data_IF_336137245957
#
_entry.id   IF_336137245957
#
_cell.length_a   1.000
_cell.length_b   1.000
_cell.length_c   1.000
_cell.angle_alpha   90.00
_cell.angle_beta   90.00
_cell.angle_gamma   90.00
#
_symmetry.space_group_name_H-M   'P 1'
#
loop_
_entity.id
_entity.type
_entity.pdbx_description
1 polymer ?
#
# COMPACT_ATOMS: atom_id res chain seq x y z
N UNK A 1 38.66 25.40 -64.64
CA UNK A 1 38.88 23.63 -64.64
C UNK A 1 38.72 23.72 -63.09
N UNK A 2 37.16 23.03 -62.63
CA UNK A 2 36.89 22.47 -61.34
C UNK A 2 37.19 23.17 -60.05
N UNK A 3 36.38 23.56 -59.35
CA UNK A 3 34.82 23.44 -58.72
C UNK A 3 35.19 22.93 -57.18
N UNK A 4 34.66 23.66 -56.39
CA UNK A 4 33.91 23.05 -55.29
C UNK A 4 34.73 22.76 -54.56
N UNK A 5 34.48 22.98 -52.52
CA UNK A 5 33.42 23.50 -52.07
C UNK A 5 33.76 24.24 -50.99
N UNK A 6 32.78 25.52 -50.39
CA UNK A 6 32.65 25.83 -49.08
C UNK A 6 31.82 24.96 -48.51
N UNK A 7 32.44 24.87 -47.13
CA UNK A 7 31.19 23.97 -45.72
C UNK A 7 31.99 24.78 -44.59
N UNK A 8 30.65 25.65 -44.29
CA UNK A 8 30.19 26.59 -42.62
C UNK A 8 30.54 25.20 -41.72
N UNK A 9 30.67 25.62 -40.88
CA UNK A 9 30.33 25.15 -39.63
C UNK A 9 29.21 25.65 -39.10
N UNK A 10 28.32 24.47 -39.26
CA UNK A 10 26.72 24.40 -38.18
C UNK A 10 26.72 24.52 -37.15
N UNK A 11 26.69 25.88 -36.47
CA UNK A 11 26.52 26.29 -34.98
C UNK A 11 24.99 24.95 -34.70
N UNK A 12 25.40 24.11 -33.92
CA UNK A 12 24.28 23.83 -33.09
C UNK A 12 23.53 24.38 -32.03
N UNK A 13 22.40 25.05 -32.57
CA UNK A 13 21.86 25.66 -31.15
C UNK A 13 21.33 24.51 -30.52
N UNK A 14 21.93 24.82 -29.01
CA UNK A 14 21.15 24.19 -27.95
C UNK A 14 19.90 25.01 -28.01
N UNK A 15 18.85 23.96 -28.07
CA UNK A 15 17.23 24.16 -27.76
C UNK A 15 17.48 23.64 -26.32
N UNK A 16 17.36 24.61 -25.23
CA UNK A 16 17.26 24.53 -23.70
C UNK A 16 15.85 24.09 -23.66
N UNK A 17 15.39 23.00 -23.75
CA UNK A 17 14.09 22.37 -23.33
C UNK A 17 14.23 22.74 -21.40
N UNK A 18 13.46 24.11 -21.34
CA UNK A 18 13.00 24.12 -19.91
C UNK A 18 11.93 22.74 -19.44
N UNK A 19 12.59 21.75 -18.24
CA UNK A 19 11.67 20.93 -17.80
C UNK A 19 12.48 20.20 -17.11
N UNK A 20 12.38 20.10 -15.71
CA UNK A 20 13.02 19.47 -14.59
C UNK A 20 13.29 18.21 -14.70
N UNK A 21 14.15 17.69 -14.40
CA UNK A 21 14.33 16.22 -14.82
C UNK A 21 14.62 15.78 -13.74
N UNK A 22 13.29 15.92 -12.70
CA UNK A 22 13.70 15.29 -11.31
C UNK A 22 13.59 13.39 -11.57
N UNK A 23 12.81 12.94 -12.93
CA UNK A 23 12.71 12.08 -12.77
C UNK A 23 14.23 10.85 -13.46
N UNK A 24 14.94 10.11 -12.51
CA UNK A 24 16.60 9.63 -13.05
C UNK A 24 15.79 8.36 -14.09
N UNK A 25 14.54 7.74 -13.81
CA UNK A 25 13.83 6.42 -14.19
C UNK A 25 12.95 6.84 -15.23
N UNK A 26 13.07 6.37 -16.77
CA UNK A 26 11.80 6.31 -17.60
C UNK A 26 10.39 5.13 -17.03
N UNK A 27 9.69 5.43 -17.59
CA UNK A 27 8.73 4.40 -17.20
C UNK A 27 9.01 3.40 -17.99
N UNK A 28 8.43 2.34 -16.96
CA UNK A 28 8.89 0.85 -18.20
C UNK A 28 7.88 0.76 -19.67
N UNK A 29 8.54 0.42 -20.36
CA UNK A 29 8.48 0.41 -21.73
C UNK A 29 7.04 -0.62 -21.73
N UNK A 30 6.63 -1.49 -21.29
CA UNK A 30 5.44 -2.45 -21.64
C UNK A 30 4.24 -1.78 -21.07
N UNK A 31 4.34 -0.04 -20.11
CA UNK A 31 3.22 0.18 -19.47
C UNK A 31 2.62 0.98 -20.83
N UNK A 32 1.52 0.95 -21.48
CA UNK A 32 0.83 1.49 -22.21
C UNK A 32 0.09 2.61 -21.44
N UNK A 33 -0.55 3.69 -22.11
CA UNK A 33 -1.08 4.30 -21.72
C UNK A 33 -2.35 3.70 -22.65
N UNK A 34 -3.59 3.85 -21.66
CA UNK A 34 -4.91 3.08 -21.55
C UNK A 34 -5.24 3.97 -23.30
N UNK A 35 -5.36 2.89 -23.90
CA UNK A 35 -6.28 4.24 -25.17
C UNK A 35 -7.40 4.27 -24.78
N UNK A 36 -7.68 5.78 -24.61
CA UNK A 36 -8.79 6.44 -24.69
C UNK A 36 -10.00 5.98 -25.06
N UNK A 37 -10.12 5.12 -25.45
CA UNK A 37 -11.53 4.42 -26.31
C UNK A 37 -12.18 3.25 -25.23
N UNK A 38 -12.06 2.78 -24.51
CA UNK A 38 -12.73 2.12 -23.49
C UNK A 38 -13.19 2.58 -22.15
N UNK A 39 -12.94 3.62 -21.67
CA UNK A 39 -12.83 4.53 -20.35
C UNK A 39 -14.13 5.78 -20.59
N UNK A 40 -15.22 5.63 -21.22
CA UNK A 40 -16.45 6.69 -20.96
C UNK A 40 -17.15 6.89 -20.03
N UNK A 41 -16.87 7.72 -19.11
CA UNK A 41 -17.77 8.41 -18.27
C UNK A 41 -17.30 9.35 -17.39
N UNK A 42 -17.89 10.90 -17.54
CA UNK A 42 -18.12 11.89 -17.13
C UNK A 42 -16.90 12.65 -16.62
N UNK A 43 -16.67 13.50 -16.81
CA UNK A 43 -15.44 14.96 -16.53
C UNK A 43 -16.26 15.17 -15.42
N UNK A 44 -16.35 14.83 -13.97
CA UNK A 44 -16.17 16.21 -13.48
C UNK A 44 -15.11 17.46 -12.92
N UNK A 45 -14.95 18.54 -13.25
CA UNK A 45 -13.76 19.23 -13.46
C UNK A 45 -14.01 19.64 -11.96
N UNK A 46 -13.14 19.63 -10.93
CA UNK A 46 -12.53 19.97 -9.71
C UNK A 46 -11.75 21.37 -10.11
N UNK A 47 -11.71 22.39 -9.39
CA UNK A 47 -10.85 24.00 -9.87
C UNK A 47 -9.44 23.30 -8.90
N UNK A 48 -8.74 22.33 -9.45
CA UNK A 48 -7.59 22.54 -8.89
C UNK A 48 -6.50 23.08 -9.46
N UNK A 49 -5.82 24.41 -8.77
CA UNK A 49 -4.98 25.08 -9.74
C UNK A 49 -3.84 24.39 -10.15
N UNK A 50 -3.54 23.62 -11.41
CA UNK A 50 -2.68 22.75 -11.73
C UNK A 50 -1.98 23.62 -12.96
N UNK A 51 -0.32 23.82 -13.21
CA UNK A 51 0.12 24.13 -14.47
C UNK A 51 0.35 22.46 -14.92
N UNK A 52 -0.94 22.21 -15.50
CA UNK A 52 -0.81 21.18 -16.82
C UNK A 52 -0.03 21.54 -17.50
N UNK A 53 1.27 20.37 -17.29
CA UNK A 53 2.16 20.20 -18.57
C UNK A 53 1.59 19.84 -19.63
N UNK A 54 2.49 20.12 -21.13
CA UNK A 54 2.61 19.72 -22.57
C UNK A 54 1.97 18.03 -22.97
N UNK A 55 2.42 17.64 -21.27
CA UNK A 55 2.43 15.73 -21.44
C UNK A 55 1.52 15.41 -20.94
N UNK A 56 0.24 15.78 -20.53
CA UNK A 56 -0.88 15.11 -19.97
C UNK A 56 -0.79 15.13 -18.47
N UNK A 57 0.19 14.99 -17.49
CA UNK A 57 0.46 14.56 -16.34
C UNK A 57 0.30 15.71 -15.61
N UNK A 58 -0.35 15.26 -14.41
CA UNK A 58 -0.28 16.22 -13.20
C UNK A 58 0.75 15.94 -12.16
N UNK A 59 1.40 17.00 -11.52
CA UNK A 59 2.36 16.45 -10.41
C UNK A 59 2.06 17.71 -9.29
N UNK A 60 2.39 16.49 -8.10
CA UNK A 60 2.39 17.27 -6.52
C UNK A 60 3.51 16.58 -5.83
N UNK A 61 4.43 18.14 -5.80
CA UNK A 61 5.61 18.31 -5.49
C UNK A 61 5.63 19.15 -3.97
N UNK A 62 5.75 18.69 -3.10
CA UNK A 62 6.00 19.30 -1.35
C UNK A 62 7.40 18.96 -1.11
N UNK A 63 7.75 20.37 -0.47
CA UNK A 63 8.63 20.17 1.00
C UNK A 63 8.41 19.60 2.25
N UNK A 64 9.14 19.08 2.78
CA UNK A 64 9.42 18.55 4.15
C UNK A 64 8.51 19.37 5.19
N UNK A 65 8.25 20.91 4.75
CA UNK A 65 7.55 21.72 5.74
C UNK A 65 6.12 22.20 5.33
N UNK A 66 6.31 21.79 3.85
CA UNK A 66 4.73 22.62 3.33
C UNK A 66 3.78 21.90 3.71
N UNK A 67 2.83 22.81 4.48
CA UNK A 67 1.18 22.28 5.22
C UNK A 67 0.58 23.55 5.04
N UNK A 68 -0.74 23.49 4.64
CA UNK A 68 -1.74 24.63 4.80
C UNK A 68 -1.55 25.30 6.62
N UNK A 69 -1.45 26.70 6.25
CA UNK A 69 -1.46 27.54 7.39
C UNK A 69 -2.57 27.69 8.14
N UNK A 70 -2.67 27.18 9.50
CA UNK A 70 -3.48 27.54 10.58
C UNK A 70 -4.69 26.21 10.70
N UNK A 71 -5.56 26.62 11.15
CA UNK A 71 -7.05 25.59 10.77
C UNK A 71 -8.22 25.55 10.22
N UNK A 72 -6.77 25.21 8.57
CA UNK A 72 -7.60 25.10 7.36
C UNK A 72 -8.46 23.86 7.08
N UNK A 73 -9.40 23.73 6.92
CA UNK A 73 -10.19 22.45 6.40
C UNK A 73 -9.31 22.38 5.14
N UNK A 74 -9.34 20.94 4.62
CA UNK A 74 -8.54 20.11 3.38
C UNK A 74 -9.18 19.19 3.64
N UNK A 75 -9.80 19.51 1.93
CA UNK A 75 -10.63 18.56 1.22
C UNK A 75 -9.92 16.92 1.20
N UNK A 76 -10.91 15.67 1.79
CA UNK A 76 -9.97 14.50 1.46
C UNK A 76 -11.18 13.62 0.39
N UNK A 77 -10.88 13.35 -0.60
CA UNK A 77 -10.98 12.20 -1.45
C UNK A 77 -12.20 10.87 -0.53
N UNK A 78 -13.62 10.73 -0.74
CA UNK A 78 -13.64 9.68 -0.22
C UNK A 78 -14.11 8.49 -1.37
N UNK A 79 -14.18 8.53 -2.79
CA UNK A 79 -14.90 7.81 -3.94
C UNK A 79 -13.80 6.58 -4.04
N UNK A 80 -15.03 5.58 -4.67
CA UNK A 80 -13.87 4.51 -5.06
C UNK A 80 -14.10 4.59 -6.42
N UNK A 81 -14.37 5.67 -7.32
CA UNK A 81 -14.17 5.99 -8.69
C UNK A 81 -12.75 6.37 -9.30
N UNK A 82 -12.42 7.20 -8.48
CA UNK A 82 -10.71 7.46 -8.94
C UNK A 82 -9.53 6.87 -8.84
N UNK A 83 -8.54 7.03 -9.37
CA UNK A 83 -7.39 5.91 -9.35
C UNK A 83 -7.16 5.78 -7.83
N UNK A 84 -6.86 5.08 -7.35
CA UNK A 84 -6.86 4.82 -5.83
C UNK A 84 -5.53 5.69 -5.68
N UNK A 85 -4.50 5.42 -6.27
CA UNK A 85 -2.84 5.94 -6.25
C UNK A 85 -2.71 7.34 -6.33
N UNK A 86 -3.61 8.18 -6.61
CA UNK A 86 -3.39 9.60 -6.63
C UNK A 86 -3.41 10.30 -5.17
N UNK A 87 -2.57 11.27 -5.06
CA UNK A 87 -2.67 12.23 -3.51
C UNK A 87 -4.06 12.56 -3.31
N UNK A 88 -4.35 12.07 -2.22
CA UNK A 88 -5.69 12.11 -1.76
C UNK A 88 -6.24 13.36 -0.82
N UNK A 89 -4.73 14.04 -0.53
CA UNK A 89 -4.43 15.44 0.72
C UNK A 89 -3.72 16.12 -0.24
N UNK A 90 -4.45 17.50 -0.39
CA UNK A 90 -4.24 18.30 -1.15
C UNK A 90 -4.10 19.52 -0.69
N UNK A 91 -3.73 20.75 -0.25
CA UNK A 91 -2.80 20.68 0.40
C UNK A 91 -2.29 19.86 1.85
N UNK A 92 -1.17 19.04 1.87
CA UNK A 92 -1.79 18.74 3.80
C UNK A 92 -1.78 19.47 4.94
N UNK A 93 -2.07 19.36 5.67
CA UNK A 93 -2.55 20.10 7.14
C UNK A 93 -1.80 19.48 8.27
N UNK A 94 -1.88 20.10 9.91
CA UNK A 94 -1.19 19.70 10.60
C UNK A 94 -2.11 17.61 11.31
N UNK A 95 -3.43 17.41 10.66
CA UNK A 95 -3.90 16.18 11.62
C UNK A 95 -4.19 14.83 10.34
N UNK A 96 -4.10 15.30 8.58
CA UNK A 96 -4.25 14.55 8.03
C UNK A 96 -3.16 14.22 7.68
N UNK A 97 -2.82 12.58 7.08
CA UNK A 97 -2.09 12.02 6.66
C UNK A 97 -1.98 10.76 5.45
N UNK A 98 -1.32 10.11 4.33
CA UNK A 98 -1.75 9.41 3.61
C UNK A 98 -0.26 8.39 3.40
N UNK A 99 -0.36 7.54 3.15
CA UNK A 99 0.63 6.58 3.02
C UNK A 99 0.25 5.47 1.57
N UNK A 100 1.47 5.32 0.89
CA UNK A 100 1.31 3.87 -0.11
C UNK A 100 2.19 2.83 0.51
N UNK A 101 1.96 2.00 0.61
CA UNK A 101 2.25 0.76 1.58
C UNK A 101 2.28 -0.83 1.08
N UNK A 102 3.73 -1.12 0.72
CA UNK A 102 4.20 -2.08 0.05
C UNK A 102 4.54 -3.46 1.04
N UNK A 103 4.29 -4.42 0.36
CA UNK A 103 4.49 -5.62 1.56
C UNK A 103 4.95 -6.67 0.17
N UNK A 104 5.68 -8.14 0.83
CA UNK A 104 6.02 -9.09 0.06
C UNK A 104 6.25 -10.32 1.53
N UNK A 105 6.43 -11.19 1.03
CA UNK A 105 7.09 -12.32 1.32
C UNK A 105 8.01 -13.42 0.21
N UNK A 106 8.69 -14.00 0.91
CA UNK A 106 9.14 -15.11 -0.30
C UNK A 106 8.58 -16.24 -0.03
N UNK A 107 8.46 -16.73 -1.23
CA UNK A 107 7.81 -18.26 -1.59
C UNK A 107 7.94 -19.35 -0.60
N UNK A 108 8.71 -19.41 0.41
CA UNK A 108 9.25 -20.00 1.38
C UNK A 108 8.70 -19.88 2.58
N UNK A 109 7.59 -18.69 2.74
CA UNK A 109 7.40 -18.10 3.84
C UNK A 109 8.23 -17.73 4.67
N UNK A 110 9.18 -17.52 4.81
CA UNK A 110 10.25 -17.18 5.72
C UNK A 110 11.35 -15.93 5.64
N UNK A 111 11.25 -15.11 4.79
CA UNK A 111 11.56 -13.73 4.26
C UNK A 111 10.56 -12.49 3.77
N UNK A 112 10.56 -11.53 4.24
CA UNK A 112 9.67 -10.66 4.27
C UNK A 112 10.06 -9.21 4.17
N UNK A 113 9.39 -8.42 3.51
CA UNK A 113 9.62 -6.76 3.33
C UNK A 113 8.21 -6.26 4.11
N UNK A 114 8.32 -4.68 4.32
CA UNK A 114 7.43 -3.84 4.52
C UNK A 114 7.49 -2.77 4.43
N UNK A 115 7.09 -1.61 3.48
CA UNK A 115 7.72 -0.47 2.99
C UNK A 115 6.59 0.22 3.10
N UNK A 116 6.84 1.87 3.99
CA UNK A 116 6.01 2.78 3.75
C UNK A 116 6.41 4.49 3.21
N UNK A 117 5.75 4.56 2.10
CA UNK A 117 6.12 5.98 1.76
C UNK A 117 4.92 6.94 2.87
N UNK A 118 5.15 7.99 2.92
CA UNK A 118 4.08 8.39 4.21
C UNK A 118 4.69 9.87 3.80
N UNK A 119 3.56 10.65 3.70
CA UNK A 119 3.02 12.18 3.66
C UNK A 119 2.30 12.59 4.77
N UNK A 120 2.79 12.30 5.77
CA UNK A 120 2.17 12.46 7.16
C UNK A 120 2.64 13.15 8.49
N UNK A 121 1.63 14.62 8.55
CA UNK A 121 2.86 15.28 9.49
C UNK A 121 2.49 14.96 11.50
N UNK A 122 1.97 13.72 11.18
CA UNK A 122 1.42 13.32 12.77
C UNK A 122 2.50 12.80 13.06
N UNK A 123 3.51 12.32 12.38
CA UNK A 123 4.66 11.88 12.81
C UNK A 123 6.12 12.77 12.04
N UNK A 124 6.00 14.24 12.52
CA UNK A 124 6.68 15.10 12.66
C UNK A 124 7.39 15.38 13.51
N UNK A 125 7.71 14.37 14.70
CA UNK A 125 7.85 14.27 16.31
C UNK A 125 9.33 14.67 15.94
N UNK A 126 9.76 15.68 16.79
CA UNK A 126 11.08 16.42 16.74
C UNK A 126 11.51 17.63 15.50
N UNK A 127 10.53 17.81 14.71
CA UNK A 127 11.11 18.53 13.70
C UNK A 127 11.69 17.60 12.09
N UNK A 128 10.98 16.50 12.12
CA UNK A 128 12.01 16.08 10.81
C UNK A 128 11.20 15.95 10.07
N UNK A 129 9.93 16.67 9.81
CA UNK A 129 9.15 17.33 8.25
C UNK A 129 8.00 16.12 8.25
N UNK A 130 7.40 16.33 7.02
CA UNK A 130 5.96 15.30 7.47
C UNK A 130 6.26 14.16 6.32
N UNK A 131 7.47 14.40 5.86
CA UNK A 131 7.68 12.76 4.96
C UNK A 131 8.59 11.88 5.44
N UNK A 132 7.86 10.78 5.66
CA UNK A 132 8.25 9.71 6.08
C UNK A 132 8.56 8.25 5.01
N UNK A 133 9.11 7.87 5.72
CA UNK A 133 10.06 6.81 4.76
C UNK A 133 10.11 5.31 6.15
N UNK A 134 9.35 4.36 5.83
CA UNK A 134 9.54 3.05 6.69
C UNK A 134 10.27 1.68 5.69
N UNK A 135 11.14 1.42 5.81
CA UNK A 135 11.61 -0.21 5.81
C UNK A 135 11.96 -1.07 6.64
N UNK A 136 11.03 -1.74 6.40
CA UNK A 136 11.53 -3.24 7.51
C UNK A 136 11.72 -4.29 6.58
N UNK A 137 12.35 -5.31 6.92
CA UNK A 137 12.61 -6.56 6.42
C UNK A 137 13.07 -7.60 7.11
N UNK A 138 12.05 -8.71 7.01
CA UNK A 138 12.35 -10.01 7.99
C UNK A 138 13.25 -11.09 6.69
N UNK A 139 14.15 -11.52 7.77
CA UNK A 139 15.42 -12.66 6.97
C UNK A 139 15.08 -14.35 7.39
N UNK A 140 15.42 -15.28 7.25
CA UNK A 140 15.15 -16.29 7.14
C UNK A 140 15.56 -17.20 8.47
N UNK A 141 16.64 -16.41 9.14
CA UNK A 141 17.58 -16.71 10.10
C UNK A 141 16.42 -15.98 11.31
N UNK A 142 15.64 -15.56 10.88
CA UNK A 142 14.85 -14.66 12.32
C UNK A 142 15.18 -13.23 12.48
N UNK A 143 16.39 -13.23 12.23
CA UNK A 143 17.00 -11.08 11.74
C UNK A 143 16.10 -10.57 11.22
N UNK A 144 16.00 -9.36 11.61
CA UNK A 144 15.66 -8.26 10.83
C UNK A 144 16.17 -7.02 10.68
N UNK A 145 15.93 -6.52 10.25
CA UNK A 145 16.87 -4.84 9.72
C UNK A 145 15.81 -3.85 9.21
N UNK A 146 15.65 -2.91 9.86
CA UNK A 146 14.76 -1.76 10.21
C UNK A 146 15.63 -0.26 9.95
N UNK A 147 15.09 0.34 8.86
CA UNK A 147 15.48 1.46 8.53
C UNK A 147 14.51 3.17 8.41
N UNK A 148 14.90 4.21 9.15
CA UNK A 148 13.88 5.39 8.92
C UNK A 148 14.20 6.57 8.51
N UNK A 149 13.77 6.37 7.24
CA UNK A 149 13.87 8.17 6.40
C UNK A 149 12.93 9.21 6.81
N UNK A 150 13.77 10.67 6.63
CA UNK A 150 13.17 11.46 6.44
C UNK A 150 13.22 12.32 5.48
N UNK A 151 12.39 12.57 4.14
CA UNK A 151 12.99 12.93 2.91
C UNK A 151 12.37 14.64 3.11
N UNK A 152 13.29 15.48 2.20
CA UNK A 152 13.54 16.95 2.20
C UNK A 152 12.47 17.07 1.34
N UNK A 153 12.08 16.21 -0.03
CA UNK A 153 10.94 16.73 -0.85
C UNK A 153 10.54 15.23 -1.38
N UNK A 154 9.08 15.84 -1.66
CA UNK A 154 7.97 14.15 -2.41
C UNK A 154 6.86 14.73 -3.33
N UNK A 155 7.83 14.12 -4.15
CA UNK A 155 7.18 14.07 -5.52
C UNK A 155 6.77 13.16 -6.07
N UNK A 156 5.12 13.31 -6.79
CA UNK A 156 4.22 12.53 -7.42
C UNK A 156 3.98 13.51 -8.34
N UNK A 157 4.03 11.99 -9.61
CA UNK A 157 3.70 12.16 -10.66
C UNK A 157 2.71 11.38 -11.27
N UNK A 158 1.38 11.74 -11.40
CA UNK A 158 0.34 11.08 -12.22
C UNK A 158 0.08 11.64 -13.98
N UNK A 159 -0.05 10.55 -14.53
CA UNK A 159 0.34 10.31 -15.87
C UNK A 159 -0.80 9.61 -16.23
N UNK A 160 -0.98 9.07 -17.71
CA UNK A 160 -2.15 8.12 -18.33
C UNK A 160 -1.51 6.88 -18.22
N UNK A 161 -0.17 6.69 -18.26
CA UNK A 161 0.48 5.01 -17.53
C UNK A 161 0.43 4.82 -16.47
N UNK A 162 -0.18 5.80 -15.41
CA UNK A 162 0.31 5.13 -14.59
C UNK A 162 0.65 6.58 -13.19
N UNK A 163 1.07 5.87 -12.09
CA UNK A 163 1.65 6.76 -10.90
C UNK A 163 3.20 6.68 -10.81
N UNK A 164 3.88 7.41 -10.39
CA UNK A 164 4.86 7.15 -9.97
C UNK A 164 5.17 8.02 -8.78
N UNK A 165 6.17 8.19 -7.88
CA UNK A 165 6.39 8.41 -6.47
C UNK A 165 7.59 8.42 -5.87
N UNK A 166 8.05 9.53 -5.34
CA UNK A 166 9.58 9.41 -4.91
C UNK A 166 9.70 10.60 -3.73
N UNK A 167 10.34 9.91 -2.84
CA UNK A 167 10.87 10.66 -1.71
C UNK A 167 12.87 10.80 -1.78
N UNK A 168 12.80 11.90 -1.19
CA UNK A 168 14.35 12.27 -1.34
C UNK A 168 14.78 13.08 -0.66
N UNK A 169 16.35 12.97 -0.47
CA UNK A 169 17.27 14.01 0.24
C UNK A 169 18.10 14.05 -0.49
N UNK A 170 18.40 15.53 -0.92
CA UNK A 170 19.60 15.50 -1.61
C UNK A 170 20.92 16.02 -0.43
N UNK A 171 20.55 16.74 0.62
CA UNK A 171 21.76 16.50 1.38
C UNK A 171 22.34 14.83 2.23
N UNK A 172 21.53 13.81 2.38
CA UNK A 172 21.71 12.58 2.56
C UNK A 172 21.96 11.62 1.67
N UNK A 173 21.53 11.99 0.36
CA UNK A 173 21.94 11.37 -0.94
C UNK A 173 21.22 10.16 -1.28
N UNK A 174 19.98 10.16 -0.69
CA UNK A 174 19.12 8.85 -1.09
C UNK A 174 18.15 9.26 -1.65
N UNK A 175 17.29 8.61 -2.09
CA UNK A 175 15.88 8.20 -3.00
C UNK A 175 15.35 7.02 -3.15
N UNK A 176 14.34 6.84 -2.98
CA UNK A 176 12.86 5.70 -2.81
C UNK A 176 12.36 6.49 -3.74
N UNK A 177 11.83 5.49 -4.48
CA UNK A 177 10.46 5.70 -5.75
C UNK A 177 9.78 4.24 -5.84
N UNK A 178 8.67 5.32 -5.83
CA UNK A 178 7.85 3.40 -6.48
C UNK A 178 6.81 3.84 -7.86
N UNK A 179 6.41 3.38 -8.91
CA UNK A 179 5.41 3.51 -9.82
C UNK A 179 4.80 2.15 -9.66
N UNK A 180 3.61 2.79 -10.67
CA UNK A 180 2.32 1.31 -9.99
C UNK A 180 1.38 2.42 -11.27
N UNK A 181 0.72 1.02 -12.44
CA UNK A 181 1.03 1.32 -13.77
C UNK A 181 -1.30 1.74 -13.39
N UNK A 182 -1.77 2.23 -14.34
CA UNK A 182 -2.58 2.88 -14.43
C UNK A 182 -3.96 1.85 -13.72
N UNK A 183 -3.93 0.75 -14.32
CA UNK A 183 -5.23 -0.22 -13.78
C UNK A 183 -4.42 -0.89 -12.64
N UNK A 184 -3.54 -0.41 -12.09
CA UNK A 184 -2.70 -1.30 -10.60
C UNK A 184 -2.30 -2.54 -10.91
N UNK A 185 -2.04 -3.42 -11.72
CA UNK A 185 -1.37 -4.64 -12.15
C UNK A 185 0.04 -4.56 -11.74
N UNK A 186 0.94 -3.97 -12.01
CA UNK A 186 2.35 -4.00 -11.58
C UNK A 186 2.44 -3.04 -10.73
N UNK A 187 3.37 -2.98 -9.79
CA UNK A 187 4.62 -1.84 -9.38
C UNK A 187 5.58 -2.24 -9.23
N UNK A 188 6.60 -1.13 -8.88
CA UNK A 188 7.69 -1.45 -9.40
C UNK A 188 8.62 -0.50 -7.99
N UNK A 189 9.17 -0.44 -7.08
CA UNK A 189 9.59 -0.31 -6.15
C UNK A 189 11.35 0.07 -6.79
N UNK A 190 12.38 1.28 -6.32
CA UNK A 190 13.77 1.46 -6.72
C UNK A 190 13.90 1.70 -5.19
N UNK A 191 15.09 1.24 -4.88
CA UNK A 191 16.01 1.65 -3.62
C UNK A 191 17.04 2.41 -3.99
N UNK A 192 17.57 3.50 -3.31
CA UNK A 192 18.57 3.57 -3.41
C UNK A 192 19.47 4.70 -1.77
N UNK A 193 20.30 3.92 -1.47
CA UNK A 193 20.90 5.08 -0.71
C UNK A 193 22.08 4.35 0.02
N UNK A 194 23.04 4.60 0.79
CA UNK A 194 24.26 3.82 0.75
C UNK A 194 24.01 2.70 1.76
N UNK A 195 23.60 2.18 2.30
CA UNK A 195 22.98 0.70 2.39
C UNK A 195 21.60 0.12 2.07
N UNK A 196 20.62 0.68 1.31
CA UNK A 196 20.07 -0.04 1.02
C UNK A 196 20.26 0.37 -0.94
N UNK A 197 20.61 -0.73 -1.97
CA UNK A 197 20.06 -0.63 -3.36
C UNK A 197 19.56 -1.89 -4.01
N UNK A 198 18.16 -1.39 -5.16
CA UNK A 198 17.56 -2.87 -5.80
C UNK A 198 16.61 -2.01 -6.18
N UNK A 199 15.75 -3.26 -6.44
CA UNK A 199 14.38 -2.87 -7.23
C UNK A 199 13.60 -4.19 -6.62
N UNK A 200 12.48 -4.19 -6.57
CA UNK A 200 11.40 -4.58 -6.01
C UNK A 200 10.27 -4.85 -6.91
N UNK A 201 9.97 -6.11 -7.52
CA UNK A 201 8.60 -5.74 -8.55
C UNK A 201 7.29 -7.07 -8.32
N UNK A 202 5.87 -6.26 -8.30
CA UNK A 202 5.11 -7.11 -8.09
C UNK A 202 4.28 -6.82 -9.42
N UNK A 203 3.58 -8.03 -9.62
CA UNK A 203 2.72 -8.00 -10.62
C UNK A 203 1.21 -8.61 -10.33
N UNK A 204 0.29 -7.99 -10.14
CA UNK A 204 -1.22 -8.31 -10.10
C UNK A 204 -1.48 -9.81 -10.12
N UNK A 205 -2.53 -10.40 -8.87
CA UNK A 205 -3.41 -12.29 -9.48
C UNK A 205 -4.78 -11.29 -9.23
N UNK A 206 -5.10 -10.43 -8.90
CA UNK A 206 -6.40 -9.61 -8.55
C UNK A 206 -6.78 -8.49 -8.92
N UNK A 207 -8.03 -8.25 -9.40
CA UNK A 207 -8.44 -6.99 -9.78
C UNK A 207 -8.53 -5.80 -8.20
N UNK A 208 -7.90 -4.27 -8.16
CA UNK A 208 -8.15 -3.57 -7.15
C UNK A 208 -9.45 -3.35 -6.87
N UNK A 209 -9.33 -3.32 -5.30
CA UNK A 209 -10.07 -3.22 -3.76
C UNK A 209 -10.55 -2.22 -3.62
N UNK A 210 -12.07 -1.77 -3.03
CA UNK A 210 -12.24 -0.93 -2.38
C UNK A 210 -12.18 -1.80 -0.83
N UNK A 211 -12.49 -0.74 0.18
CA UNK A 211 -12.62 -0.66 1.74
C UNK A 211 -13.98 -2.02 2.07
N UNK A 212 -15.02 -1.86 1.49
CA UNK A 212 -15.95 -3.38 1.20
C UNK A 212 -15.51 -3.93 0.63
N UNK A 213 -14.40 -4.50 -0.14
CA UNK A 213 -14.27 -5.82 -0.99
C UNK A 213 -14.71 -5.62 -2.86
N UNK A 214 -15.28 -4.29 -3.06
CA UNK A 214 -16.01 -4.42 -4.09
C UNK A 214 -14.78 -3.90 -5.19
N UNK A 215 -14.62 -4.20 -6.54
CA UNK A 215 -13.45 -4.27 -7.33
C UNK A 215 -13.98 -2.65 -8.11
N UNK A 216 -12.03 -1.86 -8.01
CA UNK A 216 -12.27 -0.33 -8.39
C UNK A 216 -12.99 -1.00 -10.14
N UNK A 217 -13.20 0.45 -10.81
CA UNK A 217 -13.75 1.14 -10.25
C UNK A 217 -15.48 1.03 -10.00
N UNK A 218 -15.67 1.80 -8.62
CA UNK A 218 -17.07 1.39 -8.45
C UNK A 218 -17.60 2.57 -7.96
N UNK A 219 -18.57 3.36 -8.14
CA UNK A 219 -19.13 4.68 -7.68
C UNK A 219 -20.49 4.14 -6.36
N UNK A 220 -20.50 2.53 -6.18
CA UNK A 220 -21.35 2.27 -4.96
C UNK A 220 -20.64 1.47 -3.53
N UNK A 221 -19.06 1.33 -4.13
CA UNK A 221 -18.24 1.27 -2.94
C UNK A 221 -17.54 1.94 -2.31
N UNK A 222 -17.42 1.44 -0.73
CA UNK A 222 -16.90 2.59 0.23
C UNK A 222 -15.62 2.47 0.43
N UNK A 223 -14.45 3.92 0.44
CA UNK A 223 -13.35 3.50 0.72
C UNK A 223 -12.64 3.64 2.42
N UNK A 224 -14.18 3.68 3.08
CA UNK A 224 -14.01 4.58 4.42
C UNK A 224 -14.37 3.30 5.72
N UNK A 225 -13.58 2.34 6.23
CA UNK A 225 -14.25 1.23 6.63
C UNK A 225 -14.13 1.58 8.15
N UNK A 226 -13.70 2.85 8.75
CA UNK A 226 -14.34 3.52 9.53
C UNK A 226 -13.89 4.93 9.42
N UNK A 227 -14.59 6.08 10.58
CA UNK A 227 -14.91 7.17 10.45
C UNK A 227 -12.87 7.62 10.46
N UNK A 228 -13.41 8.97 9.17
CA UNK A 228 -11.66 9.70 8.98
C UNK A 228 -10.49 8.76 8.00
N UNK A 229 -10.90 7.58 8.54
CA UNK A 229 -10.10 6.44 7.42
C UNK A 229 -10.50 5.99 7.00
N UNK A 230 -9.74 6.00 5.49
CA UNK A 230 -9.85 5.33 4.21
C UNK A 230 -8.78 4.51 3.76
N UNK A 231 -8.98 3.27 2.91
CA UNK A 231 -8.63 2.17 3.00
C UNK A 231 -8.99 1.61 1.41
N UNK A 232 -7.76 1.50 0.36
CA UNK A 232 -8.01 0.31 -0.06
C UNK A 232 -7.20 -0.52 -0.40
N UNK A 233 -6.93 -1.77 -1.81
CA UNK A 233 -5.99 -2.54 -1.93
C UNK A 233 -5.62 -2.12 -3.56
N UNK A 234 -5.01 -1.44 -3.90
CA UNK A 234 -4.63 -0.86 -5.51
C UNK A 234 -3.64 -2.57 -5.98
N UNK A 235 -3.31 -3.51 -5.40
CA UNK A 235 -3.06 -4.35 -5.49
C UNK A 235 -3.01 -5.70 -4.72
N UNK A 236 -4.04 -6.28 -4.50
CA UNK A 236 -4.97 -7.34 -3.31
C UNK A 236 -3.75 -8.53 -3.39
N UNK A 237 -3.25 -9.58 -4.23
CA UNK A 237 -1.78 -9.87 -4.10
C UNK A 237 -1.52 -10.03 -5.56
N UNK A 238 -0.03 -10.14 -5.67
CA UNK A 238 0.42 -10.61 -7.09
C UNK A 238 2.30 -11.37 -6.79
N UNK A 239 2.45 -12.01 -7.88
CA UNK A 239 4.09 -12.55 -7.96
C UNK A 239 4.43 -11.62 -7.72
N UNK A 240 5.98 -11.54 -6.66
CA UNK A 240 6.61 -10.61 -6.53
C UNK A 240 8.11 -11.10 -6.62
N UNK A 241 9.02 -10.19 -6.88
CA UNK A 241 10.09 -10.42 -7.58
C UNK A 241 11.20 -9.04 -6.59
N UNK A 242 11.91 -10.00 -5.57
CA UNK A 242 12.53 -9.05 -5.15
C UNK A 242 14.07 -9.08 -5.53
N UNK A 243 15.02 -7.93 -5.84
CA UNK A 243 16.67 -8.12 -5.54
C UNK A 243 16.90 -6.67 -5.34
N UNK A 244 17.43 -6.81 -4.31
CA UNK A 244 17.94 -6.14 -2.64
C UNK A 244 19.63 -6.35 -2.76
N UNK A 245 20.28 -5.18 -2.72
CA UNK A 245 21.23 -5.42 -1.76
C UNK A 245 21.23 -4.52 -0.79
N UNK A 246 21.41 -5.27 0.41
CA UNK A 246 20.94 -4.86 2.08
C UNK A 246 22.98 -5.11 2.78
N UNK A 247 22.87 -3.46 3.10
CA UNK A 247 24.66 -3.32 3.69
C UNK A 247 25.60 -4.29 3.42
N UNK A 248 25.59 -3.89 1.50
CA UNK A 248 26.79 -4.92 0.65
C UNK A 248 26.31 -6.62 0.83
N UNK A 249 25.37 -6.41 1.05
CA UNK A 249 24.92 -8.32 0.77
C UNK A 249 23.46 -8.41 -0.13
N UNK A 250 23.69 -8.70 -1.30
CA UNK A 250 22.56 -9.18 -1.93
C UNK A 250 22.14 -9.98 -1.95
N UNK A 251 20.37 -9.83 -1.42
CA UNK A 251 19.66 -10.18 -1.62
C UNK A 251 18.21 -10.79 -2.69
N UNK A 252 18.13 -11.97 -2.89
CA UNK A 252 17.12 -12.28 -4.03
C UNK A 252 16.07 -13.03 -3.43
N UNK A 253 14.52 -13.21 -3.94
CA UNK A 253 13.91 -14.08 -4.02
C UNK A 253 12.80 -13.70 -4.73
N UNK A 254 11.71 -14.49 -4.73
CA UNK A 254 10.44 -14.79 -5.53
C UNK A 254 9.73 -14.80 -4.52
N UNK A 255 8.50 -14.18 -4.81
CA UNK A 255 6.89 -15.07 -3.72
C UNK A 255 6.19 -14.31 -3.81
N UNK A 256 5.41 -13.45 -2.82
CA UNK A 256 3.94 -12.44 -2.88
C UNK A 256 4.32 -11.51 -2.62
N UNK A 257 3.38 -10.62 -2.69
CA UNK A 257 3.27 -9.26 -2.97
C UNK A 257 2.30 -8.33 -2.82
N UNK A 258 2.11 -7.34 -2.27
CA UNK A 258 0.79 -6.47 -2.15
C UNK A 258 1.09 -5.04 -2.26
N UNK A 259 -0.11 -4.14 -2.53
CA UNK A 259 -0.03 -2.70 -2.38
C UNK A 259 -1.55 -2.51 -1.50
N UNK A 260 -1.40 -1.65 -0.48
CA UNK A 260 -2.15 -0.71 0.41
C UNK A 260 -2.34 0.35 0.02
N UNK A 261 -3.18 1.54 0.28
CA UNK A 261 -3.35 2.60 -0.18
C UNK A 261 -4.14 2.95 1.32
N UNK A 262 -3.75 4.15 2.18
CA UNK A 262 -4.19 4.16 3.40
C UNK A 262 -4.26 6.03 3.22
N UNK A 263 -5.87 6.59 3.41
CA UNK A 263 -5.54 8.03 3.44
C UNK A 263 -6.25 8.33 4.57
N UNK A 264 -6.27 9.72 5.68
CA UNK A 264 -7.10 9.84 6.95
C UNK A 264 -6.72 11.15 7.23
N UNK A 265 -8.14 11.69 7.81
CA UNK A 265 -8.27 12.86 8.38
C UNK A 265 -7.84 13.07 9.23
N UNK A 266 -7.29 12.74 10.23
CA UNK A 266 -6.41 12.36 11.90
C UNK A 266 -5.59 11.24 11.88
N UNK A 267 -5.06 11.35 13.07
CA UNK A 267 -3.79 10.27 12.99
C UNK A 267 -4.39 8.75 12.63
N UNK A 268 -3.59 7.68 12.52
CA UNK A 268 -3.98 6.18 13.08
C UNK A 268 -4.52 5.90 14.31
N UNK A 269 -4.24 6.25 15.39
CA UNK A 269 -4.46 6.83 16.72
C UNK A 269 -5.39 7.08 17.13
N UNK A 270 -5.91 8.02 16.58
CA UNK A 270 -7.17 8.68 16.42
C UNK A 270 -8.06 7.44 16.18
N UNK A 271 -7.79 7.27 14.78
CA UNK A 271 -9.19 6.41 14.15
C UNK A 271 -9.51 5.24 14.41
N UNK A 272 -8.25 4.33 14.38
CA UNK A 272 -8.14 3.05 15.04
C UNK A 272 -7.82 2.48 16.55
N UNK A 273 -8.43 1.50 16.94
CA UNK A 273 -8.25 0.66 17.68
C UNK A 273 -7.43 -0.36 17.77
N UNK A 274 -8.05 -1.27 16.38
CA UNK A 274 -7.27 -2.64 16.45
C UNK A 274 -7.27 -2.36 15.06
N UNK A 275 -6.56 -2.53 14.00
CA UNK A 275 -6.28 -3.28 12.84
C UNK A 275 -5.33 -5.24 12.52
N UNK A 276 -6.46 -5.56 11.88
CA UNK A 276 -6.35 -6.67 11.40
C UNK A 276 -6.18 -7.22 9.80
N UNK A 277 -5.06 -7.33 9.33
CA UNK A 277 -4.54 -7.86 7.92
C UNK A 277 -4.39 -8.99 7.59
N UNK A 278 -4.86 -9.77 6.55
CA UNK A 278 -4.37 -10.70 6.01
C UNK A 278 -4.28 -11.01 4.09
N UNK A 279 -3.08 -11.24 4.07
CA UNK A 279 -3.13 -11.96 2.55
C UNK A 279 -2.62 -12.49 1.87
N UNK A 280 -3.01 -13.64 0.91
CA UNK A 280 -2.76 -15.18 1.10
C UNK A 280 -3.14 -15.64 -0.74
N UNK A 281 -2.03 -16.08 -1.23
CA UNK A 281 -2.42 -16.99 -2.30
C UNK A 281 -1.90 -17.95 -2.19
N UNK A 282 -2.40 -19.00 -2.37
CA UNK A 282 -2.78 -20.34 -2.30
C UNK A 282 -3.32 -21.20 -3.54
N UNK A 283 -2.27 -21.89 -4.53
CA UNK A 283 -3.28 -22.35 -5.85
C UNK A 283 -3.40 -21.49 -6.43
N UNK A 284 -4.81 -21.83 -7.01
CA UNK A 284 -5.51 -20.23 -7.99
C UNK A 284 -5.70 -19.02 -7.31
N UNK A 285 -5.86 -19.11 -5.86
CA UNK A 285 -6.52 -18.28 -4.89
C UNK A 285 -5.64 -17.04 -4.62
N UNK A 286 -6.50 -15.79 -4.73
CA UNK A 286 -5.77 -14.58 -3.97
C UNK A 286 -7.43 -14.89 -2.76
N UNK A 287 -6.82 -14.60 -1.47
CA UNK A 287 -7.39 -14.18 -0.49
C UNK A 287 -7.02 -12.96 0.04
N UNK A 288 -7.73 -11.99 0.33
CA UNK A 288 -7.29 -10.68 1.23
C UNK A 288 -8.35 -11.04 2.51
N UNK A 289 -8.16 -10.47 3.78
CA UNK A 289 -9.06 -10.35 4.44
C UNK A 289 -8.28 -8.83 5.51
N UNK A 290 -9.28 -7.75 6.32
CA UNK A 290 -8.99 -6.67 6.52
C UNK A 290 -10.02 -6.38 7.56
N UNK A 291 -9.64 -6.32 9.32
CA UNK A 291 -10.67 -5.90 10.08
C UNK A 291 -10.55 -4.99 10.52
N UNK A 292 -10.98 -3.63 10.75
CA UNK A 292 -11.13 -2.58 11.37
C UNK A 292 -11.69 -2.06 12.57
N UNK A 293 -11.17 -2.19 13.81
CA UNK A 293 -12.33 -1.50 14.89
C UNK A 293 -12.13 0.20 15.23
N UNK A 294 -12.84 1.14 15.36
CA UNK A 294 -12.90 2.33 15.05
C UNK A 294 -12.58 2.81 17.25
N UNK A 295 -11.71 3.58 17.20
CA UNK A 295 -11.22 4.60 18.40
C UNK A 295 -12.43 5.55 18.52
N UNK A 296 -12.47 6.49 17.51
CA UNK A 296 -13.89 7.39 17.41
C UNK A 296 -15.03 6.75 17.92
N UNK A 297 -15.50 5.62 17.16
CA UNK A 297 -16.88 4.87 17.46
C UNK A 297 -17.07 4.19 18.38
N UNK A 298 -17.05 3.83 19.34
CA UNK A 298 -17.40 2.75 20.32
C UNK A 298 -17.82 1.60 19.73
N UNK A 299 -17.73 0.24 19.87
CA UNK A 299 -17.97 -1.10 19.44
C UNK A 299 -17.79 -0.88 17.75
N UNK A 300 -17.76 0.04 17.27
CA UNK A 300 -18.03 -0.37 15.54
C UNK A 300 -16.65 -0.92 14.60
N UNK A 301 -16.86 -2.17 14.20
CA UNK A 301 -15.99 -3.08 13.39
C UNK A 301 -16.18 -2.92 12.53
N UNK A 302 -15.49 -2.98 11.27
CA UNK A 302 -16.01 -3.11 9.97
C UNK A 302 -15.10 -4.19 9.36
N UNK A 303 -15.64 -5.16 8.62
CA UNK A 303 -14.12 -6.34 8.12
C UNK A 303 -14.78 -6.38 6.31
N UNK A 304 -13.67 -6.76 5.95
CA UNK A 304 -13.54 -6.86 4.51
C UNK A 304 -12.89 -7.97 4.07
N UNK A 305 -13.40 -9.15 3.24
CA UNK A 305 -12.60 -10.28 2.45
C UNK A 305 -13.28 -9.98 1.21
N UNK A 306 -11.76 -10.46 0.86
CA UNK A 306 -12.60 -11.09 -1.32
C UNK A 306 -11.39 -12.03 -1.15
N UNK A 307 -12.08 -12.98 -2.40
CA UNK A 307 -11.45 -14.15 -2.71
C UNK A 307 -11.42 -14.00 -4.13
N UNK A 308 -10.28 -14.11 -4.80
CA UNK A 308 -10.47 -14.48 -6.40
C UNK A 308 -9.91 -15.85 -6.49
N UNK A 309 -10.70 -16.40 -7.31
CA UNK A 309 -9.92 -17.51 -8.42
C UNK A 309 -9.27 -17.05 -9.77
N UNK A 310 -8.37 -17.62 -10.08
CA UNK A 310 -7.56 -17.12 -11.14
C UNK A 310 -8.06 -15.78 -11.46
N UNK A 311 -7.58 -14.83 -10.38
CA UNK A 311 -7.98 -13.33 -11.38
C UNK A 311 -9.64 -12.64 -10.94
N UNK A 312 -10.42 -13.55 -11.02
CA UNK A 312 -12.00 -13.32 -11.01
C UNK A 312 -12.85 -13.67 -9.75
N UNK A 313 -13.48 -12.26 -8.99
CA UNK A 313 -13.59 -12.18 -7.94
C UNK A 313 -14.59 -13.56 -7.45
N UNK A 314 -14.82 -14.24 -6.68
CA UNK A 314 -15.72 -15.19 -6.29
C UNK A 314 -16.15 -15.69 -4.83
N UNK A 315 -15.91 -14.64 -4.72
CA UNK A 315 -16.18 -13.91 -3.11
C UNK A 315 -16.07 -12.81 -2.76
N UNK A 316 -17.21 -12.18 -1.91
CA UNK A 316 -16.98 -11.01 -0.78
C UNK A 316 -17.79 -10.67 0.23
N UNK A 317 -17.37 -10.29 0.98
CA UNK A 317 -18.00 -9.78 2.42
C UNK A 317 -17.42 -8.87 3.51
N UNK A 318 -18.56 -7.97 4.13
CA UNK A 318 -18.09 -7.23 5.29
C UNK A 318 -19.22 -7.86 6.52
N UNK A 319 -19.94 -8.87 6.31
CA UNK A 319 -20.59 -9.33 7.35
C UNK A 319 -19.88 -10.22 8.35
N UNK A 320 -19.68 -9.99 9.10
CA UNK A 320 -19.42 -11.19 10.41
C UNK A 320 -20.16 -12.13 10.82
N UNK A 321 -21.38 -12.08 11.05
CA UNK A 321 -22.35 -12.50 10.97
C UNK A 321 -22.92 -13.59 10.45
N UNK A 322 -23.02 -14.87 10.68
CA UNK A 322 -24.00 -16.12 9.84
C UNK A 322 -25.35 -15.60 9.11
N UNK A 323 -25.82 -15.64 8.40
CA UNK A 323 -26.70 -15.40 7.26
C UNK A 323 -27.39 -16.82 7.01
N UNK A 324 -28.45 -17.08 6.54
CA UNK A 324 -29.22 -18.14 5.77
C UNK A 324 -29.16 -17.65 4.10
N UNK A 325 -28.75 -16.29 4.05
CA UNK A 325 -29.38 -15.80 2.51
C UNK A 325 -27.85 -15.18 1.83
N UNK A 326 -27.19 -14.32 3.27
CA UNK A 326 -26.20 -13.42 2.74
C UNK A 326 -24.63 -13.90 2.93
N UNK A 327 -24.18 -13.56 2.16
CA UNK A 327 -22.98 -14.31 2.05
C UNK A 327 -21.94 -13.35 3.04
N UNK A 328 -21.43 -14.15 3.80
CA UNK A 328 -20.58 -13.86 5.12
C UNK A 328 -18.89 -14.64 5.68
N UNK A 329 -18.40 -13.83 6.79
CA UNK A 329 -17.09 -14.81 6.81
C UNK A 329 -16.82 -14.51 8.51
N UNK A 330 -16.39 -15.55 8.97
CA UNK A 330 -16.18 -15.82 10.05
C UNK A 330 -14.62 -15.97 10.10
N UNK A 331 -13.77 -14.91 11.25
CA UNK A 331 -12.40 -15.13 11.04
C UNK A 331 -12.25 -14.87 12.40
N UNK A 332 -11.59 -16.00 12.62
CA UNK A 332 -10.70 -16.05 14.24
C UNK A 332 -9.03 -15.93 14.44
N UNK A 333 -8.65 -15.30 15.45
CA UNK A 333 -7.36 -15.58 15.32
C UNK A 333 -6.92 -16.70 16.42
N UNK A 334 -5.76 -17.38 15.97
CA UNK A 334 -5.61 -18.60 16.29
C UNK A 334 -3.99 -18.31 17.46
N UNK A 335 -4.53 -19.39 18.62
CA UNK A 335 -3.04 -19.10 19.14
C UNK A 335 -2.09 -20.26 19.59
N UNK A 336 -1.43 -20.59 20.23
CA UNK A 336 -0.43 -22.11 20.53
C UNK A 336 0.33 -22.65 19.66
N UNK A 337 0.54 -21.99 18.70
CA UNK A 337 1.47 -22.34 17.20
C UNK A 337 3.09 -21.70 17.32
N UNK A 338 4.13 -21.84 16.79
CA UNK A 338 5.73 -22.07 16.92
C UNK A 338 5.89 -20.83 17.04
N UNK A 339 5.25 -19.82 16.22
CA UNK A 339 5.78 -18.17 16.05
C UNK A 339 4.58 -17.07 16.76
N UNK A 340 5.45 -16.51 17.27
CA UNK A 340 4.73 -14.99 17.93
C UNK A 340 5.44 -14.24 18.45
N UNK A 341 4.45 -12.54 18.22
CA UNK A 341 5.00 -11.42 18.81
C UNK A 341 5.28 -11.45 20.10
N UNK A 342 6.50 -10.25 20.56
CA UNK A 342 6.72 -9.76 21.89
C UNK A 342 5.88 -9.15 22.46
N UNK A 343 4.60 -8.51 21.85
CA UNK A 343 3.53 -8.01 22.26
C UNK A 343 2.62 -8.64 23.03
N UNK A 344 1.90 -8.01 23.53
CA UNK A 344 0.57 -8.81 24.78
C UNK A 344 0.10 -9.73 23.74
N UNK A 345 -0.61 -9.56 22.82
CA UNK A 345 -1.36 -10.47 21.45
C UNK A 345 -0.04 -11.01 21.07
N UNK A 346 -0.78 -12.48 21.99
CA UNK A 346 -0.12 -13.43 21.12
C UNK A 346 -0.69 -14.88 20.28
N UNK A 347 -0.97 -13.98 19.26
CA UNK A 347 -1.46 -14.54 17.97
C UNK A 347 -0.24 -15.33 16.89
N UNK A 348 -0.80 -16.63 16.48
CA UNK A 348 -0.43 -17.55 16.13
C UNK A 348 -0.43 -17.63 14.96
N UNK A 349 -1.66 -17.11 14.31
CA UNK A 349 -2.09 -17.57 13.24
C UNK A 349 -3.52 -16.68 12.65
N UNK A 350 -4.06 -17.48 11.59
CA UNK A 350 -5.77 -17.06 11.51
C UNK A 350 -6.23 -18.25 10.63
N UNK A 351 -7.69 -18.59 10.95
CA UNK A 351 -8.98 -18.97 10.62
C UNK A 351 -10.16 -18.41 9.90
N UNK A 352 -10.07 -19.13 8.68
CA UNK A 352 -11.21 -17.92 7.79
C UNK A 352 -12.12 -18.80 7.44
N UNK A 353 -13.55 -18.82 7.49
CA UNK A 353 -14.85 -19.30 6.69
C UNK A 353 -15.34 -18.22 6.10
N UNK A 354 -15.16 -18.66 4.95
CA UNK A 354 -16.00 -17.73 4.01
C UNK A 354 -17.63 -18.56 3.48
N UNK A 355 -18.53 -18.12 3.42
CA UNK A 355 -19.91 -18.82 3.48
C UNK A 355 -20.81 -18.27 2.69
N UNK A 356 -21.44 -18.85 1.24
CA UNK A 356 -22.57 -17.83 0.43
C UNK A 356 -23.70 -19.00 0.53
N UNK A 357 -24.28 -18.81 1.20
CA UNK A 357 -25.76 -19.39 1.59
C UNK A 357 -26.20 -19.75 -0.22
N UNK A 358 -26.66 -18.62 -0.62
CA UNK A 358 -27.11 -18.26 -1.92
C UNK A 358 -26.59 -19.02 -2.99
N UNK A 359 -25.45 -19.13 -3.20
CA UNK A 359 -24.28 -19.84 -4.27
C UNK A 359 -24.02 -21.03 -4.00
N UNK A 360 -24.62 -21.26 -2.30
CA UNK A 360 -24.19 -22.73 -1.93
C UNK A 360 -22.80 -23.46 -2.03
N UNK A 361 -21.59 -21.67 -1.53
CA UNK A 361 -20.34 -22.03 -1.67
C UNK A 361 -19.57 -21.66 -0.33
N UNK A 362 -18.60 -22.46 0.11
CA UNK A 362 -18.29 -22.57 1.41
C UNK A 362 -16.75 -22.89 1.27
N UNK A 363 -15.91 -21.82 1.22
CA UNK A 363 -14.19 -21.97 1.62
C UNK A 363 -13.77 -21.91 3.49
N UNK A 364 -12.46 -22.40 3.32
CA UNK A 364 -11.85 -22.46 4.77
C UNK A 364 -10.46 -22.06 4.22
N UNK A 365 -10.14 -21.44 4.89
CA UNK A 365 -8.24 -20.78 5.43
C UNK A 365 -7.41 -21.01 6.40
N UNK A 366 -6.29 -21.34 6.54
CA UNK A 366 -5.95 -21.57 7.62
C UNK A 366 -4.59 -21.01 7.43
N UNK A 367 -3.95 -20.03 8.19
CA UNK A 367 -2.88 -19.39 8.40
C UNK A 367 -2.20 -19.61 9.61
N UNK A 368 -0.74 -20.54 9.56
CA UNK A 368 0.12 -20.42 10.62
C UNK A 368 1.10 -19.46 10.28
N UNK A 369 1.68 -18.40 11.41
CA UNK A 369 2.67 -17.86 11.45
C UNK A 369 4.14 -18.91 11.43
N UNK A 370 4.86 -18.56 10.09
CA UNK A 370 6.15 -19.23 9.74
C UNK A 370 7.26 -18.21 10.27
N UNK A 371 7.49 -16.88 10.40
CA UNK A 371 8.61 -15.52 10.90
C UNK A 371 7.38 -14.51 11.22
N UNK A 372 8.55 -13.82 12.09
CA UNK A 372 8.10 -12.49 12.57
C UNK A 372 8.43 -11.22 11.76
N UNK A 373 8.06 -10.69 10.48
CA UNK A 373 8.17 -9.71 9.45
C UNK A 373 8.87 -8.41 9.95
N UNK A 374 7.59 -8.06 11.05
CA UNK A 374 7.91 -6.87 11.64
C UNK A 374 7.20 -6.66 13.33
N UNK A 375 8.33 -5.62 14.17
CA UNK A 375 7.49 -5.64 15.21
C UNK A 375 7.38 -3.99 15.64
N UNK A 376 6.49 -3.22 15.89
CA UNK A 376 7.26 -2.28 16.26
C UNK A 376 5.92 -2.15 17.83
N UNK A 377 6.38 -0.99 19.06
CA UNK A 377 5.76 -1.17 20.03
C UNK A 377 5.39 0.44 20.01
N UNK A 378 4.32 0.43 20.85
CA UNK A 378 3.47 2.01 20.48
C UNK A 378 3.16 2.05 22.12
N UNK A 379 3.28 1.55 23.10
CA UNK A 379 2.98 1.67 24.84
C UNK A 379 1.70 0.49 25.27
N UNK A 380 2.03 0.52 26.38
CA UNK A 380 1.31 -0.19 27.33
C UNK A 380 0.92 -1.77 27.06
N UNK A 381 2.49 -2.38 26.06
CA UNK A 381 2.90 -3.46 25.99
C UNK A 381 2.05 -3.71 24.20
N UNK A 382 1.09 -2.74 24.09
CA UNK A 382 0.52 -3.27 22.58
C UNK A 382 1.36 -2.44 21.18
N UNK A 383 0.94 -2.75 20.28
CA UNK A 383 1.81 -1.68 18.96
C UNK A 383 1.26 -2.80 17.94
N UNK A 384 2.35 -2.87 16.49
CA UNK A 384 1.82 -3.72 15.38
C UNK A 384 2.67 -5.05 15.00
N UNK A 385 2.49 -6.01 15.11
CA UNK A 385 3.52 -7.20 14.73
C UNK A 385 2.83 -8.04 13.10
N UNK A 386 3.68 -8.17 12.05
CA UNK A 386 3.66 -8.25 11.11
C UNK A 386 4.42 -9.65 10.66
N UNK A 387 3.55 -11.26 10.28
CA UNK A 387 4.15 -12.29 10.28
C UNK A 387 4.00 -12.60 8.87
N UNK A 388 4.94 -13.26 8.55
CA UNK A 388 4.56 -14.53 7.26
C UNK A 388 3.99 -15.18 8.05
N UNK A 389 3.46 -16.44 6.84
CA UNK A 389 2.93 -17.70 7.53
C UNK A 389 2.39 -18.38 6.34
N UNK A 390 2.53 -19.99 6.38
CA UNK A 390 1.54 -20.90 5.59
C UNK A 390 -0.10 -21.08 5.56
N UNK A 391 -0.18 -21.21 4.13
CA UNK A 391 -1.70 -20.90 3.89
C UNK A 391 -1.92 -22.06 3.50
N UNK A 392 -3.27 -22.89 4.03
CA UNK A 392 -3.32 -23.73 3.76
C UNK A 392 -5.68 -23.78 3.73
N UNK A 393 -6.19 -24.13 2.54
CA UNK A 393 -7.20 -23.67 2.33
C UNK A 393 -7.98 -24.06 0.74
N UNK A 394 -8.95 -23.84 0.88
CA UNK A 394 -9.79 -23.63 -0.42
C UNK A 394 -11.56 -23.83 -0.53
N UNK A 395 -12.01 -24.85 -1.36
CA UNK A 395 -13.82 -24.93 -1.39
C UNK A 395 -13.84 -26.03 -0.59
N UNK A 396 -14.65 -26.10 0.43
CA UNK A 396 -15.33 -27.51 0.80
C UNK A 396 -15.45 -28.50 0.16
N UNK A 397 -14.90 -29.31 0.46
CA UNK A 397 -15.46 -30.85 -0.65
C UNK A 397 -14.84 -30.85 -1.77
N UNK A 398 -13.54 -29.78 -1.95
CA UNK A 398 -12.86 -29.46 -2.90
C UNK A 398 -11.41 -30.15 -2.90
N UNK A 399 -10.71 -29.38 -4.04
CA UNK A 399 -9.10 -29.00 -3.35
C UNK A 399 -8.64 -28.41 -2.77
N UNK A 400 -7.63 -28.40 -1.93
CA UNK A 400 -7.45 -27.54 -0.83
C UNK A 400 -5.44 -27.55 -1.16
N UNK A 401 -5.86 -26.39 -0.94
CA UNK A 401 -4.09 -25.71 -1.87
C UNK A 401 -3.28 -25.55 -0.68
N UNK A 402 -2.17 -24.97 -0.91
CA UNK A 402 -1.06 -24.62 0.21
C UNK A 402 -0.25 -23.30 -0.75
N UNK A 403 0.05 -22.71 -0.01
CA UNK A 403 0.65 -21.27 -0.24
C UNK A 403 1.39 -20.67 0.64
N UNK A 404 1.66 -19.17 0.74
CA UNK A 404 2.19 -18.35 1.94
C UNK A 404 1.12 -17.37 2.29
N UNK A 405 1.75 -16.60 3.11
CA UNK A 405 0.67 -15.57 3.66
C UNK A 405 1.28 -14.64 4.59
N UNK A 406 0.96 -13.08 4.55
CA UNK A 406 1.60 -11.88 5.67
C UNK A 406 -0.07 -11.57 5.91
N UNK A 407 0.63 -11.44 7.37
CA UNK A 407 -0.70 -10.88 8.11
C UNK A 407 -0.27 -10.12 9.27
N UNK A 408 -0.83 -9.24 10.02
CA UNK A 408 -0.90 -7.94 10.47
C UNK A 408 -2.01 -8.19 11.96
N UNK A 409 -1.03 -7.89 12.98
CA UNK A 409 -2.11 -7.87 14.33
C UNK A 409 -1.85 -6.57 14.44
N UNK A 410 -2.51 -5.25 15.11
CA UNK A 410 -1.84 -4.07 15.27
C UNK A 410 -3.16 -3.92 16.46
N UNK A 411 -2.84 -3.49 17.73
CA UNK A 411 -3.61 -3.15 18.57
C UNK A 411 -3.00 -1.22 19.15
N UNK A 412 -3.67 -0.05 19.02
CA UNK A 412 -2.66 0.65 19.05
C UNK A 412 -3.58 1.05 20.97
N UNK A 413 -2.66 1.80 21.49
CA UNK A 413 -2.46 2.04 22.86
C UNK A 413 -3.94 2.55 23.06
N UNK A 414 -4.34 3.05 24.81
CA UNK A 414 -5.46 3.82 24.50
C UNK A 414 -4.98 5.17 25.24
N UNK A 415 -3.74 5.31 25.48
CA UNK A 415 -2.55 6.26 26.02
C UNK A 415 -1.29 6.49 25.58
N UNK A 416 -0.90 6.73 24.16
CA UNK A 416 0.26 7.05 24.06
C UNK A 416 0.93 8.51 24.93
N UNK A 417 2.45 8.96 25.11
CA UNK A 417 2.77 9.64 26.01
C UNK A 417 3.44 10.07 24.75
N UNK A 418 3.60 10.01 23.13
CA UNK A 418 3.48 10.37 21.87
C UNK A 418 2.71 10.57 21.09
N UNK A 419 1.76 10.14 21.53
CA UNK A 419 0.63 9.97 19.97
C UNK A 419 -0.72 10.22 21.28
N UNK A 420 -0.88 11.81 20.91
CA UNK A 420 -2.44 12.21 21.40
C UNK A 420 -3.34 12.05 20.57
N UNK A 421 -4.69 11.66 20.89
CA UNK A 421 -5.69 12.17 19.95
C UNK A 421 -5.54 13.69 19.66
N UNK A 422 -5.77 13.57 18.07
CA UNK A 422 -5.39 14.85 17.55
C UNK A 422 -7.16 15.36 16.72
N UNK A 423 -8.19 14.28 17.54
CA UNK A 423 -9.58 14.58 16.47
C UNK A 423 -9.90 16.38 16.93
N UNK A 424 -10.84 16.67 15.99
CA UNK A 424 -11.33 18.49 16.52
C UNK A 424 -12.72 17.99 16.06
N UNK A 425 -13.69 18.17 16.34
CA UNK A 425 -14.88 18.26 15.85
C UNK A 425 -15.59 19.16 14.57
#
# INVERSE_FOLDING_TARGET
MIVANSLLPITLLALSACGNQIWLEPWPLHWKSPTLNGLAAEEQQLPLTDNIGSSGCQISNLTAYEMAKGRKLVDITTGATENFEIPKINPLNSSAGEQWAFDGVSADGMQSFIFGFYRDPNYSILGAGNFRLSLEFGFADGSRFAELYYAEESVLETCPQGIRGMWYSKKEGYHFSFLVNADMSESLIILHSDTIKGTITTKSKALPIAADGHVWPNENATTEPVRHLHWSQPIPAGTLDFDVEIKGKKITWSGIGGHERFWTAFSWFTCLKNLQGLRAMLGPYVLTFFRFESNLDHGHVHQSVALFRDGIPVFRSTSATPSDTDDYVLAQKTYGGAVTGTLKDKVTGFDLELVSPSKKRHYTFFVEHANVAFEYVLGEGVGGSGFTGIARGGHIGQDQYEGVSLSEALTFPKNSPLFQSNYVD
#
